data_IF_282756908118
#
_entry.id   IF_282756908118
#
_cell.length_a   1.000
_cell.length_b   1.000
_cell.length_c   1.000
_cell.angle_alpha   90.00
_cell.angle_beta   90.00
_cell.angle_gamma   90.00
#
_symmetry.space_group_name_H-M   'P 1'
#
loop_
_entity.id
_entity.type
_entity.pdbx_description
1 polymer ?
#
# COMPACT_ATOMS: atom_id res chain seq x y z
N UNK A 1 55.04 -17.21 -12.37
CA UNK A 1 53.48 -16.03 -12.46
C UNK A 1 53.93 -14.63 -13.03
N UNK A 2 52.92 -14.36 -14.33
CA UNK A 2 53.19 -13.41 -14.91
C UNK A 2 52.64 -12.25 -14.34
N UNK A 3 53.86 -11.19 -14.52
CA UNK A 3 53.73 -10.07 -14.21
C UNK A 3 52.18 -8.96 -14.51
N UNK A 4 51.93 -9.36 -15.58
CA UNK A 4 50.15 -8.97 -16.17
C UNK A 4 49.38 -9.35 -15.53
N UNK A 5 49.42 -10.35 -14.81
CA UNK A 5 48.17 -10.85 -13.75
C UNK A 5 48.42 -9.83 -12.85
N UNK A 6 49.17 -9.55 -11.71
CA UNK A 6 49.82 -8.94 -10.46
C UNK A 6 49.09 -7.29 -10.37
N UNK A 7 48.92 -6.40 -11.62
CA UNK A 7 49.06 -5.40 -12.59
C UNK A 7 47.07 -5.08 -12.52
N UNK A 8 46.82 -6.13 -13.16
CA UNK A 8 45.46 -5.98 -13.20
C UNK A 8 44.81 -6.22 -12.23
N UNK A 9 45.12 -7.58 -10.77
CA UNK A 9 44.74 -7.22 -9.38
C UNK A 9 44.88 -6.05 -8.72
N UNK A 10 45.96 -5.22 -8.78
CA UNK A 10 46.24 -4.01 -8.25
C UNK A 10 45.03 -2.79 -9.17
N UNK A 11 44.49 -2.76 -9.99
CA UNK A 11 43.56 -1.81 -10.69
C UNK A 11 42.39 -2.27 -10.15
N UNK A 12 41.61 -3.19 -10.06
CA UNK A 12 40.22 -3.85 -9.97
C UNK A 12 40.38 -3.40 -8.16
N UNK A 13 41.48 -3.51 -7.39
CA UNK A 13 41.28 -2.92 -6.07
C UNK A 13 41.25 -1.23 -5.72
N UNK A 14 41.91 -0.54 -6.69
CA UNK A 14 41.87 0.94 -6.41
C UNK A 14 40.37 1.38 -6.98
N UNK A 15 39.58 0.86 -7.63
CA UNK A 15 38.51 0.65 -8.46
C UNK A 15 37.45 0.60 -7.43
N UNK A 16 37.48 -0.75 -6.84
CA UNK A 16 37.05 -0.73 -5.33
C UNK A 16 36.66 -0.02 -4.71
N UNK A 17 38.11 0.44 -4.01
CA UNK A 17 38.03 1.35 -3.11
C UNK A 17 37.65 2.62 -3.61
N UNK A 18 37.90 2.71 -4.51
CA UNK A 18 37.29 4.54 -4.82
C UNK A 18 35.77 4.34 -5.54
N UNK A 19 35.02 3.65 -5.57
CA UNK A 19 33.70 3.55 -5.35
C UNK A 19 32.54 3.08 -4.56
N UNK A 20 33.58 2.39 -3.28
CA UNK A 20 33.53 2.22 -1.61
C UNK A 20 33.53 4.24 -1.12
N UNK A 21 34.56 5.01 -1.57
CA UNK A 21 35.00 6.31 -1.07
C UNK A 21 33.75 7.05 -1.28
N UNK A 22 33.31 7.15 -2.83
CA UNK A 22 32.49 8.04 -3.67
C UNK A 22 31.17 7.46 -3.09
N UNK A 23 30.79 6.19 -2.49
CA UNK A 23 29.57 5.80 -2.09
C UNK A 23 29.76 6.57 -0.66
N UNK A 24 30.43 6.54 -0.08
CA UNK A 24 30.50 7.51 1.41
C UNK A 24 30.34 8.57 1.38
N UNK A 25 31.13 9.47 0.29
CA UNK A 25 30.83 10.59 -0.21
C UNK A 25 29.77 11.06 -0.26
N UNK A 26 28.69 10.36 -1.28
CA UNK A 26 27.37 10.94 -1.91
C UNK A 26 26.39 10.14 -0.46
N UNK A 27 26.95 9.79 0.00
CA UNK A 27 25.93 9.83 1.48
C UNK A 27 25.91 11.13 2.09
N UNK A 28 25.28 11.77 1.56
CA UNK A 28 24.99 13.49 2.01
C UNK A 28 25.33 13.10 3.77
N UNK A 29 25.45 14.10 4.35
CA UNK A 29 25.58 14.59 6.00
C UNK A 29 24.46 15.03 5.92
N UNK A 30 23.09 14.06 6.11
CA UNK A 30 21.93 14.24 6.55
C UNK A 30 21.87 14.83 8.05
N UNK A 31 21.82 16.14 8.30
CA UNK A 31 21.94 16.59 9.98
C UNK A 31 21.31 15.67 10.79
N UNK A 32 21.62 13.97 11.64
CA UNK A 32 20.77 13.51 12.51
C UNK A 32 20.46 14.41 13.68
N UNK A 33 19.55 15.39 13.26
CA UNK A 33 18.16 15.67 13.78
C UNK A 33 17.62 14.50 13.38
N UNK A 34 17.45 13.30 13.52
CA UNK A 34 16.41 12.46 13.52
C UNK A 34 15.12 12.44 14.91
N UNK A 35 14.26 13.02 14.28
CA UNK A 35 13.16 13.24 14.74
C UNK A 35 12.59 11.46 15.53
N UNK A 36 13.05 11.64 16.73
CA UNK A 36 12.67 10.12 17.09
C UNK A 36 11.32 9.70 17.04
N UNK A 37 10.32 10.55 17.05
CA UNK A 37 8.99 10.59 17.45
C UNK A 37 8.38 10.45 15.72
N UNK A 38 9.04 11.22 14.55
CA UNK A 38 9.14 10.93 13.59
C UNK A 38 9.30 9.06 12.86
N UNK A 39 10.11 8.36 13.18
CA UNK A 39 10.77 7.10 13.34
C UNK A 39 10.15 6.53 13.97
N UNK A 40 9.52 6.44 15.24
CA UNK A 40 8.52 5.64 15.86
C UNK A 40 7.30 5.79 15.20
N UNK A 41 6.95 6.78 14.56
CA UNK A 41 5.58 6.94 13.93
C UNK A 41 5.54 5.92 13.03
N UNK A 42 6.79 6.27 12.08
CA UNK A 42 6.91 5.69 10.52
C UNK A 42 6.67 3.93 10.99
N UNK A 43 7.71 3.42 11.87
CA UNK A 43 8.11 1.90 11.86
C UNK A 43 6.13 1.71 12.68
N UNK A 44 5.81 2.26 13.82
CA UNK A 44 4.16 1.43 14.52
C UNK A 44 3.60 1.36 13.09
N UNK A 45 3.57 2.88 11.83
CA UNK A 45 2.46 2.75 11.25
C UNK A 45 2.56 1.54 9.82
N UNK A 46 4.15 1.37 9.80
CA UNK A 46 4.12 0.11 8.68
C UNK A 46 3.76 -1.07 9.17
N UNK A 47 3.98 -1.28 10.86
CA UNK A 47 3.93 -2.83 11.37
C UNK A 47 1.98 -2.77 11.10
N UNK A 48 1.15 -1.31 11.32
CA UNK A 48 0.09 -2.00 11.47
C UNK A 48 -0.38 -2.11 10.54
N UNK A 49 0.09 -1.46 9.16
CA UNK A 49 0.05 -1.60 7.64
C UNK A 49 0.08 -2.87 7.56
N UNK A 50 1.11 -3.62 7.67
CA UNK A 50 1.54 -4.95 7.69
C UNK A 50 0.63 -6.07 8.03
N UNK A 51 0.41 -5.61 8.89
CA UNK A 51 -0.76 -6.67 9.93
C UNK A 51 -1.64 -6.67 9.38
N UNK A 52 -2.54 -5.05 8.94
CA UNK A 52 -3.64 -4.72 7.82
C UNK A 52 -3.50 -6.07 7.04
N UNK A 53 -2.76 -5.93 5.95
CA UNK A 53 -2.78 -5.94 4.87
C UNK A 53 -2.26 -7.50 4.51
N UNK A 54 -1.80 -8.42 5.78
CA UNK A 54 -1.46 -10.31 6.16
C UNK A 54 -2.74 -10.70 6.29
N UNK A 55 -3.65 -9.53 6.90
CA UNK A 55 -5.18 -10.28 7.34
C UNK A 55 -5.62 -10.50 5.89
N UNK A 56 -5.98 -8.89 5.19
CA UNK A 56 -6.38 -9.71 4.15
C UNK A 56 -6.45 -10.34 3.19
N UNK A 57 -4.96 -10.51 3.05
CA UNK A 57 -4.60 -11.55 2.15
C UNK A 57 -4.63 -12.74 2.66
N UNK A 58 -4.50 -13.35 3.79
CA UNK A 58 -5.52 -14.50 4.44
C UNK A 58 -6.80 -14.79 4.23
N UNK A 59 -7.74 -13.32 4.59
CA UNK A 59 -9.03 -13.48 4.19
C UNK A 59 -9.48 -14.32 2.78
N UNK A 60 -8.49 -13.25 1.92
CA UNK A 60 -8.82 -13.82 0.49
C UNK A 60 -8.33 -15.11 0.31
N UNK A 61 -7.40 -15.35 0.76
CA UNK A 61 -7.20 -17.03 0.27
C UNK A 61 -7.81 -18.45 0.89
N UNK A 62 -7.95 -17.77 2.13
CA UNK A 62 -9.31 -18.59 2.85
C UNK A 62 -10.46 -18.65 2.06
N UNK A 63 -11.19 -17.58 1.25
CA UNK A 63 -12.01 -17.89 0.49
C UNK A 63 -11.93 -18.58 -0.91
N UNK A 64 -10.78 -18.45 -1.60
CA UNK A 64 -10.24 -18.93 -2.73
C UNK A 64 -10.12 -20.24 -2.17
N UNK A 65 -10.07 -20.47 -0.99
CA UNK A 65 -9.69 -22.27 -0.76
C UNK A 65 -11.34 -22.81 -0.96
N UNK A 66 -11.96 -21.95 0.15
CA UNK A 66 -13.33 -22.26 0.31
C UNK A 66 -14.24 -22.60 -0.76
N UNK A 67 -14.26 -22.30 -2.09
CA UNK A 67 -14.34 -21.81 -3.65
C UNK A 67 -14.48 -23.15 -3.72
N UNK A 68 -12.65 -23.39 -3.78
CA UNK A 68 -12.09 -25.03 -4.20
C UNK A 68 -12.64 -25.85 -3.70
N UNK A 69 -13.31 -26.10 -2.33
CA UNK A 69 -13.40 -27.49 -1.86
C UNK A 69 -14.52 -28.44 -2.09
N UNK A 70 -15.44 -27.49 -3.24
CA UNK A 70 -16.76 -27.64 -3.33
C UNK A 70 -15.98 -28.62 -4.98
N UNK A 71 -14.85 -28.41 -5.83
CA UNK A 71 -14.41 -29.10 -6.93
C UNK A 71 -13.24 -30.03 -6.95
N UNK A 72 -13.48 -31.35 -8.01
CA UNK A 72 -11.95 -32.14 -7.81
C UNK A 72 -10.75 -31.66 -8.02
N UNK A 73 -9.95 -32.39 -6.99
CA UNK A 73 -8.47 -31.34 -6.96
C UNK A 73 -7.86 -30.91 -8.15
N UNK A 74 -8.06 -31.31 -9.39
CA UNK A 74 -7.50 -30.91 -10.68
C UNK A 74 -8.34 -29.40 -11.07
N UNK A 75 -9.12 -29.31 -10.80
CA UNK A 75 -9.95 -27.87 -10.87
C UNK A 75 -9.67 -26.88 -9.92
N UNK A 76 -9.13 -26.95 -8.57
CA UNK A 76 -9.24 -26.30 -7.48
C UNK A 76 -8.51 -25.34 -8.07
N UNK A 77 -7.20 -25.24 -8.27
CA UNK A 77 -6.30 -23.90 -8.97
C UNK A 77 -6.81 -23.33 -9.70
N UNK A 78 -7.50 -23.66 -10.70
CA UNK A 78 -7.93 -22.93 -11.79
C UNK A 78 -9.59 -22.19 -11.27
N UNK A 79 -9.70 -22.59 -10.38
CA UNK A 79 -11.07 -21.76 -9.73
C UNK A 79 -10.78 -20.90 -8.64
N UNK A 80 -9.59 -21.26 -7.62
CA UNK A 80 -8.99 -20.34 -7.26
C UNK A 80 -8.37 -18.97 -7.63
N UNK A 81 -8.06 -19.42 -8.95
CA UNK A 81 -7.19 -18.45 -9.86
C UNK A 81 -8.51 -17.62 -10.62
N UNK A 82 -9.77 -18.07 -10.62
CA UNK A 82 -10.37 -17.60 -11.48
C UNK A 82 -11.56 -16.46 -10.12
N UNK A 83 -11.38 -16.89 -9.02
CA UNK A 83 -12.04 -16.26 -8.21
C UNK A 83 -11.03 -14.67 -7.51
N UNK A 84 -9.96 -15.10 -7.83
CA UNK A 84 -9.33 -13.95 -7.37
C UNK A 84 -9.24 -12.92 -8.22
N UNK A 85 -9.11 -12.87 -9.64
CA UNK A 85 -8.88 -12.28 -10.50
C UNK A 85 -10.85 -11.79 -10.56
N UNK A 86 -11.82 -12.34 -9.88
CA UNK A 86 -13.21 -11.71 -10.03
C UNK A 86 -12.96 -10.53 -8.59
N UNK A 87 -12.23 -11.05 -7.34
CA UNK A 87 -11.89 -10.38 -6.37
C UNK A 87 -11.53 -8.89 -6.74
N UNK A 88 -9.78 -9.16 -7.48
CA UNK A 88 -9.26 -8.00 -7.95
C UNK A 88 -10.37 -6.70 -8.94
N UNK A 89 -10.73 -7.57 -9.91
CA UNK A 89 -11.70 -6.89 -10.34
C UNK A 89 -12.51 -6.48 -10.17
N UNK A 90 -13.43 -6.93 -9.04
CA UNK A 90 -14.93 -6.19 -8.28
C UNK A 90 -13.69 -4.89 -7.24
N UNK A 91 -12.78 -5.56 -6.50
CA UNK A 91 -12.37 -4.09 -6.04
C UNK A 91 -12.18 -2.51 -6.45
N UNK A 92 -11.46 -3.11 -7.64
CA UNK A 92 -11.35 -1.59 -8.77
C UNK A 92 -12.62 -1.14 -9.25
N UNK A 93 -13.70 -2.19 -9.55
CA UNK A 93 -14.97 -1.53 -9.67
C UNK A 93 -15.44 -1.12 -8.45
N UNK A 94 -15.43 -1.53 -7.29
CA UNK A 94 -15.97 -0.82 -6.07
C UNK A 94 -15.55 0.74 -5.79
N UNK A 95 -14.12 0.64 -5.98
CA UNK A 95 -13.60 2.15 -6.05
C UNK A 95 -14.47 2.77 -7.41
N UNK A 96 -14.89 2.40 -8.20
CA UNK A 96 -15.73 2.90 -9.43
C UNK A 96 -15.08 3.68 -9.96
N UNK A 97 -13.48 3.11 -10.54
CA UNK A 97 -12.79 3.84 -11.47
C UNK A 97 -11.82 4.35 -10.97
N UNK A 98 -12.14 4.53 -9.60
CA UNK A 98 -11.08 5.89 -8.77
C UNK A 98 -9.36 5.03 -8.58
N UNK A 99 -9.08 4.88 -9.28
CA UNK A 99 -7.42 4.15 -9.68
C UNK A 99 -6.26 5.20 -9.71
N UNK A 100 -6.27 6.08 -9.60
CA UNK A 100 -5.81 7.26 -9.43
C UNK A 100 -5.44 8.42 -8.68
N UNK A 101 -6.64 8.69 -7.98
CA UNK A 101 -6.98 9.87 -7.06
C UNK A 101 -6.70 9.23 -5.47
N UNK A 102 -6.69 8.22 -4.87
CA UNK A 102 -6.40 8.29 -3.78
C UNK A 102 -5.10 8.46 -3.14
N UNK A 103 -4.55 9.38 -2.20
CA UNK A 103 -3.15 9.46 -1.66
C UNK A 103 -2.67 8.17 -0.43
N UNK A 104 -2.24 7.83 -0.83
CA UNK A 104 -1.70 6.45 0.44
C UNK A 104 -1.17 7.60 1.48
N UNK A 105 -1.55 6.84 3.13
CA UNK A 105 -1.91 7.76 3.90
C UNK A 105 -2.63 8.74 4.35
N UNK A 106 -3.40 9.25 3.45
CA UNK A 106 -4.87 9.90 3.71
C UNK A 106 -6.18 9.95 4.47
N UNK A 107 -6.34 10.49 5.34
CA UNK A 107 -7.40 9.85 5.66
C UNK A 107 -8.89 10.83 4.93
N UNK A 108 -9.83 9.66 4.47
CA UNK A 108 -11.10 10.07 3.49
C UNK A 108 -12.23 10.04 4.24
N UNK A 109 -13.55 10.58 4.21
CA UNK A 109 -14.42 10.46 4.60
C UNK A 109 -15.03 9.84 3.32
N UNK A 110 -15.93 8.76 3.13
CA UNK A 110 -16.60 7.91 2.19
C UNK A 110 -17.78 7.72 2.12
N UNK A 111 -18.86 8.52 1.38
CA UNK A 111 -20.15 7.92 1.11
C UNK A 111 -20.86 7.27 0.43
N UNK A 112 -21.64 5.93 0.30
CA UNK A 112 -21.59 4.67 -0.09
C UNK A 112 -23.12 4.96 -0.56
N UNK A 113 -23.44 4.55 -2.05
CA UNK A 113 -24.39 4.21 -2.82
C UNK A 113 -24.90 2.54 -2.85
N UNK A 114 -26.10 2.13 -2.89
CA UNK A 114 -26.33 0.87 -3.79
C UNK A 114 -25.36 0.56 -4.92
N UNK A 115 -24.88 -0.75 -5.11
CA UNK A 115 -24.30 -0.97 -6.29
C UNK A 115 -25.15 -1.60 -7.84
N UNK A 116 -24.45 -1.70 -8.46
CA UNK A 116 -24.76 -2.73 -9.58
C UNK A 116 -23.87 -3.45 -10.36
N UNK A 117 -24.27 -4.94 -11.30
CA UNK A 117 -23.57 -5.89 -11.61
C UNK A 117 -22.88 -6.91 -10.43
N UNK A 118 -24.12 -7.23 -9.28
CA UNK A 118 -23.08 -8.05 -8.71
C UNK A 118 -22.22 -7.65 -7.08
N UNK A 119 -21.79 -5.80 -7.42
CA UNK A 119 -21.82 -5.20 -6.42
C UNK A 119 -22.53 -4.72 -5.76
N UNK A 120 -22.62 -4.75 -4.14
CA UNK A 120 -23.69 -4.43 -3.33
C UNK A 120 -23.63 -2.93 -3.12
N UNK A 121 -22.43 -2.57 -3.30
CA UNK A 121 -22.28 -1.17 -2.22
C UNK A 121 -20.85 -0.40 -3.85
N UNK A 122 -21.35 0.59 -4.10
CA UNK A 122 -20.59 1.24 -4.72
C UNK A 122 -20.09 2.67 -3.70
N UNK A 123 -18.82 3.42 -4.08
CA UNK A 123 -18.63 4.47 -3.57
C UNK A 123 -19.66 5.65 -4.48
N UNK A 124 -20.52 6.45 -3.49
CA UNK A 124 -21.09 7.72 -4.45
C UNK A 124 -19.72 8.84 -4.28
N UNK A 125 -19.55 9.18 -2.82
CA UNK A 125 -18.75 10.83 -2.56
C UNK A 125 -17.52 9.98 -1.94
N UNK A 126 -16.29 10.51 -2.14
CA UNK A 126 -15.35 11.00 -1.10
C UNK A 126 -14.69 12.15 -1.04
N UNK A 127 -14.35 12.62 0.10
CA UNK A 127 -13.97 13.94 0.50
C UNK A 127 -11.88 13.32 1.59
N UNK A 128 -11.05 13.72 1.15
CA UNK A 128 -9.91 14.10 2.08
C UNK A 128 -10.64 14.92 3.09
N UNK A 129 -10.15 14.43 4.20
CA UNK A 129 -10.07 15.20 5.62
C UNK A 129 -8.83 16.54 5.45
N UNK A 130 -9.46 17.65 5.56
CA UNK A 130 -8.47 18.81 5.75
C UNK A 130 -7.96 18.78 7.23
N UNK A 131 -6.86 19.61 7.52
CA UNK A 131 -6.11 20.28 8.95
C UNK A 131 -7.27 21.00 9.28
N UNK A 132 -7.71 20.83 10.35
CA UNK A 132 -8.22 22.23 11.33
C UNK A 132 -9.84 21.88 10.69
N UNK A 133 -10.43 21.26 10.62
CA UNK A 133 -11.99 21.40 9.94
C UNK A 133 -12.37 19.97 10.81
N UNK A 134 -13.77 20.37 11.40
CA UNK A 134 -14.31 19.13 12.01
C UNK A 134 -15.38 18.73 11.04
N UNK A 135 -15.46 17.58 11.12
CA UNK A 135 -16.82 16.74 10.16
C UNK A 135 -17.31 16.15 10.88
N UNK A 136 -18.85 16.30 10.42
CA UNK A 136 -19.97 15.59 11.37
C UNK A 136 -21.50 15.68 10.69
N UNK A 137 -22.01 14.99 11.39
CA UNK A 137 -23.55 14.82 10.17
C UNK A 137 -24.35 15.80 10.42
N UNK A 138 -25.00 16.41 9.74
CA UNK A 138 -25.83 17.53 9.27
C UNK A 138 -27.29 17.06 10.30
N UNK A 139 -27.77 18.20 10.91
CA UNK A 139 -29.22 17.79 11.33
C UNK A 139 -30.37 16.58 11.16
N UNK A 140 -29.85 16.37 9.26
CA UNK A 140 -30.85 15.70 8.66
C UNK A 140 -30.18 14.17 8.93
N UNK A 141 -29.32 13.97 9.16
CA UNK A 141 -28.52 12.77 9.88
C UNK A 141 -27.97 11.93 8.77
N UNK A 142 -28.09 12.58 7.31
CA UNK A 142 -27.34 11.84 6.31
C UNK A 142 -26.18 12.34 5.32
N UNK A 143 -26.28 13.97 5.29
CA UNK A 143 -25.22 14.61 5.05
C UNK A 143 -23.97 14.96 5.57
N UNK A 144 -22.61 15.46 4.95
CA UNK A 144 -21.73 15.71 5.70
C UNK A 144 -21.70 17.15 5.59
N UNK A 145 -21.39 17.69 7.27
CA UNK A 145 -21.12 19.12 7.49
C UNK A 145 -19.70 19.13 7.92
N UNK A 146 -19.45 20.54 7.85
CA UNK A 146 -18.09 21.07 8.04
C UNK A 146 -18.20 22.42 8.62
N UNK A 147 -17.13 22.35 9.61
CA UNK A 147 -17.00 23.84 10.29
C UNK A 147 -15.63 23.69 10.37
N UNK A 148 -14.25 25.28 10.37
CA UNK A 148 -13.40 25.56 10.31
C UNK A 148 -12.97 24.95 12.21
N UNK A 149 -11.99 24.05 12.41
CA UNK A 149 -11.97 23.82 14.25
C UNK A 149 -11.32 25.14 14.58
N UNK A 150 -11.35 25.94 15.26
CA UNK A 150 -11.01 26.76 16.02
C UNK A 150 -10.36 26.53 17.08
#
# INVERSE_FOLDING_TARGET
MSTRSALRIGILLVAALGLLLVGRVSAGDHPATSDKAGYQNGYTAGVKAGQLQGIQEGIQEGRASQVGSEVPASSRQPVADSFNRGYTAGENDAFTGYDGGWALGVPYIVTLKPGSAGITYRIDARQQLQPNVDYYLCPNGRDLCQLPHS
#
